data_IF_947775093770
#
_entry.id   IF_947775093770
#
_cell.length_a   1.000
_cell.length_b   1.000
_cell.length_c   1.000
_cell.angle_alpha   90.00
_cell.angle_beta   90.00
_cell.angle_gamma   90.00
#
_symmetry.space_group_name_H-M   'P 1'
#
loop_
_entity.id
_entity.type
_entity.pdbx_description
1 polymer ?
#
# COMPACT_ATOMS: atom_id res chain seq x y z
N UNK A 1 48.15 -42.74 3.21
CA UNK A 1 47.51 -42.92 1.95
C UNK A 1 46.19 -42.23 2.68
N UNK A 2 45.60 -40.57 2.44
CA UNK A 2 44.68 -40.50 3.02
C UNK A 2 43.62 -39.91 1.74
N UNK A 3 42.22 -40.46 1.54
CA UNK A 3 41.62 -40.59 0.57
C UNK A 3 40.77 -39.36 0.60
N UNK A 4 41.22 -37.86 0.05
CA UNK A 4 40.25 -36.71 0.34
C UNK A 4 39.01 -37.35 -0.78
N UNK A 5 38.07 -37.31 -0.21
CA UNK A 5 36.75 -37.42 -0.65
C UNK A 5 36.24 -35.75 -0.74
N UNK A 6 36.13 -35.22 -2.31
CA UNK A 6 35.53 -34.26 -2.99
C UNK A 6 33.90 -34.48 -2.28
N UNK A 7 33.76 -33.30 -1.32
CA UNK A 7 32.25 -33.08 -1.51
C UNK A 7 31.98 -32.08 -2.03
N UNK A 8 31.11 -32.84 -3.10
CA UNK A 8 30.25 -32.61 -4.28
C UNK A 8 29.03 -31.07 -3.59
N UNK A 9 29.46 -29.89 -3.73
CA UNK A 9 29.08 -29.28 -3.15
C UNK A 9 27.14 -29.49 -4.21
N UNK A 10 26.49 -29.27 -3.06
CA UNK A 10 24.54 -29.42 -3.65
C UNK A 10 24.52 -28.08 -4.03
N UNK A 11 24.90 -27.98 -5.23
CA UNK A 11 24.22 -26.18 -6.00
C UNK A 11 22.73 -26.09 -4.82
N UNK A 12 22.61 -25.48 -4.22
CA UNK A 12 21.14 -24.94 -3.72
C UNK A 12 20.02 -24.97 -4.95
N UNK A 13 18.96 -25.65 -5.08
CA UNK A 13 17.69 -26.06 -5.93
C UNK A 13 17.32 -24.58 -5.72
N UNK A 14 17.35 -23.88 -6.75
CA UNK A 14 16.26 -22.81 -6.63
C UNK A 14 15.10 -23.05 -6.41
N UNK A 15 13.91 -22.40 -5.49
CA UNK A 15 12.79 -23.00 -4.57
C UNK A 15 11.76 -22.95 -5.32
N UNK A 16 11.01 -24.04 -5.53
CA UNK A 16 10.26 -24.54 -6.77
C UNK A 16 8.84 -23.75 -6.98
N UNK A 17 8.95 -23.64 -8.33
CA UNK A 17 7.58 -22.81 -8.56
C UNK A 17 6.24 -22.67 -7.79
N UNK A 18 5.90 -21.67 -7.77
CA UNK A 18 4.76 -21.20 -7.66
C UNK A 18 4.84 -19.77 -8.58
N UNK A 19 4.41 -20.43 -9.80
CA UNK A 19 4.58 -19.39 -10.93
C UNK A 19 3.68 -18.19 -11.23
N UNK A 20 2.79 -17.92 -10.68
CA UNK A 20 1.50 -16.84 -10.42
C UNK A 20 1.87 -16.05 -9.19
N UNK A 21 2.06 -14.89 -9.63
CA UNK A 21 1.68 -13.75 -8.31
C UNK A 21 0.23 -13.94 -8.20
N UNK A 22 -0.15 -13.73 -6.63
CA UNK A 22 -0.94 -14.29 -5.97
C UNK A 22 -1.73 -12.59 -5.83
N UNK A 23 -2.09 -12.66 -6.99
CA UNK A 23 -3.06 -11.02 -7.70
C UNK A 23 -4.90 -11.09 -6.58
N UNK A 24 -4.99 -10.18 -5.26
CA UNK A 24 -6.38 -10.08 -4.73
C UNK A 24 -7.05 -9.43 -5.98
N UNK A 25 -8.25 -9.89 -6.13
CA UNK A 25 -9.32 -9.41 -6.38
C UNK A 25 -9.18 -7.45 -6.33
N UNK A 26 -9.11 -6.48 -7.11
CA UNK A 26 -9.54 -5.11 -7.17
C UNK A 26 -9.88 -4.57 -5.53
N UNK A 27 -11.64 -5.56 -5.81
CA UNK A 27 -12.50 -4.78 -4.63
C UNK A 27 -11.97 -5.33 -2.83
N UNK A 28 -11.36 -6.05 -2.98
CA UNK A 28 -10.17 -6.52 -1.73
C UNK A 28 -9.42 -5.40 -1.18
N UNK A 29 -8.72 -4.96 -2.76
CA UNK A 29 -7.66 -3.66 -2.11
C UNK A 29 -8.56 -2.64 -2.09
N UNK A 30 -9.58 -2.44 -2.34
CA UNK A 30 -10.82 -1.51 -2.40
C UNK A 30 -11.29 -1.07 -0.67
N UNK A 31 -11.28 -2.23 -0.39
CA UNK A 31 -12.10 -2.41 0.78
C UNK A 31 -11.20 -1.77 2.04
N UNK A 32 -10.05 -2.49 1.58
CA UNK A 32 -8.51 -2.25 3.02
C UNK A 32 -8.02 -0.35 2.58
N UNK A 33 -8.26 0.04 1.55
CA UNK A 33 -7.93 1.08 1.17
C UNK A 33 -9.12 2.84 1.70
N UNK A 34 -10.36 1.85 1.77
CA UNK A 34 -11.88 2.73 2.28
C UNK A 34 -11.46 3.00 3.91
N UNK A 35 -11.24 1.40 4.43
CA UNK A 35 -11.05 1.29 6.08
C UNK A 35 -10.52 1.97 6.21
N UNK A 36 -9.04 1.79 5.97
CA UNK A 36 -7.85 3.16 6.48
C UNK A 36 -7.88 4.55 6.57
N UNK A 37 -8.80 4.94 5.00
CA UNK A 37 -9.12 6.11 4.87
C UNK A 37 -10.42 6.69 5.85
N UNK A 38 -11.49 5.77 6.26
CA UNK A 38 -12.63 6.09 6.99
C UNK A 38 -12.12 5.98 8.81
N UNK A 39 -11.12 5.28 8.68
CA UNK A 39 -10.58 5.30 10.05
C UNK A 39 -9.48 6.59 10.02
N UNK A 40 -8.67 6.87 9.44
CA UNK A 40 -8.07 8.57 9.25
C UNK A 40 -8.98 9.42 9.61
N UNK A 41 -10.23 9.87 8.68
CA UNK A 41 -11.14 10.52 8.42
C UNK A 41 -11.77 10.67 10.12
N UNK A 42 -11.98 9.80 10.77
CA UNK A 42 -12.85 9.64 12.09
C UNK A 42 -11.33 9.83 12.90
N UNK A 43 -10.57 9.73 13.14
CA UNK A 43 -9.32 9.94 13.72
C UNK A 43 -9.14 11.57 14.18
N UNK A 44 -9.66 12.39 12.56
CA UNK A 44 -8.99 13.45 12.32
C UNK A 44 -10.46 14.58 12.75
N UNK A 45 -11.54 14.35 12.79
CA UNK A 45 -12.84 14.30 13.56
C UNK A 45 -12.86 14.54 14.83
N UNK A 46 -12.47 13.65 15.34
CA UNK A 46 -12.20 13.51 16.82
C UNK A 46 -11.39 14.54 17.39
N UNK A 47 -9.98 14.04 17.04
CA UNK A 47 -9.22 15.39 17.58
C UNK A 47 -9.42 16.75 17.48
N UNK A 48 -10.30 16.77 16.26
CA UNK A 48 -10.61 18.40 16.16
C UNK A 48 -11.69 18.99 17.15
N UNK A 49 -12.36 17.53 17.41
CA UNK A 49 -14.01 17.54 18.66
C UNK A 49 -13.23 17.97 19.85
N UNK A 50 -12.39 16.99 19.85
CA UNK A 50 -11.74 17.18 21.68
C UNK A 50 -11.12 18.41 22.28
N UNK A 51 -9.81 19.18 20.88
CA UNK A 51 -9.65 20.24 21.11
C UNK A 51 -10.67 21.62 21.31
N UNK A 52 -11.87 21.04 20.70
CA UNK A 52 -12.65 22.51 20.40
C UNK A 52 -14.05 22.39 21.90
N UNK A 53 -14.31 20.91 22.28
CA UNK A 53 -15.00 20.87 23.26
C UNK A 53 -15.19 21.61 24.65
N UNK A 54 -13.62 21.67 24.64
CA UNK A 54 -12.94 22.17 26.17
C UNK A 54 -13.38 23.74 26.21
N UNK A 55 -14.11 24.34 24.87
CA UNK A 55 -14.12 25.89 24.93
C UNK A 55 -15.47 26.54 25.45
N UNK A 56 -16.68 25.15 25.75
CA UNK A 56 -17.76 26.17 26.36
C UNK A 56 -17.93 27.05 27.21
N UNK A 57 -16.99 26.27 28.26
CA UNK A 57 -16.99 27.09 29.68
C UNK A 57 -16.70 28.70 28.99
N UNK A 58 -15.98 28.88 28.12
CA UNK A 58 -15.75 30.78 27.82
C UNK A 58 -16.90 31.48 27.60
N UNK A 59 -17.77 30.76 27.28
CA UNK A 59 -19.15 31.42 26.75
C UNK A 59 -20.04 31.49 28.13
N UNK A 60 -20.05 30.93 28.97
CA UNK A 60 -20.64 31.09 30.18
C UNK A 60 -20.74 32.65 30.70
N UNK A 61 -21.61 32.95 31.16
CA UNK A 61 -21.70 34.74 31.49
C UNK A 61 -20.74 34.41 32.96
N UNK A 62 -20.42 36.17 32.84
CA UNK A 62 -19.70 36.90 33.83
C UNK A 62 -20.18 37.16 35.02
N UNK A 63 -20.18 36.11 35.90
CA UNK A 63 -20.82 36.25 37.29
C UNK A 63 -19.81 36.91 38.11
N UNK A 64 -20.67 38.20 38.56
CA UNK A 64 -19.48 39.15 39.37
C UNK A 64 -20.58 40.09 40.31
N UNK A 65 -20.20 41.14 41.45
CA UNK A 65 -20.91 41.62 42.51
C UNK A 65 -20.50 43.37 41.87
N UNK A 66 -22.06 43.77 41.83
CA UNK A 66 -21.83 44.92 41.40
C UNK A 66 -22.93 45.78 42.30
N UNK A 67 -21.79 46.79 43.04
CA UNK A 67 -22.81 47.20 44.59
C UNK A 67 -23.48 46.41 45.53
N UNK A 68 -22.38 45.54 45.63
CA UNK A 68 -22.81 44.42 46.57
C UNK A 68 -24.15 43.52 46.62
N UNK A 69 -24.73 43.65 45.18
CA UNK A 69 -25.40 42.65 44.41
C UNK A 69 -25.16 41.54 43.28
N UNK A 70 -25.55 40.17 43.64
CA UNK A 70 -24.65 39.53 42.03
C UNK A 70 -25.25 39.68 41.31
N UNK A 71 -25.01 40.17 40.03
CA UNK A 71 -25.04 40.53 38.91
C UNK A 71 -24.58 39.41 37.79
N UNK A 72 -24.93 39.02 36.39
CA UNK A 72 -24.78 38.40 35.78
C UNK A 72 -24.95 39.33 34.50
N UNK A 73 -23.61 39.49 33.84
CA UNK A 73 -23.75 40.25 32.16
C UNK A 73 -23.54 39.21 31.09
N UNK A 74 -24.47 39.58 30.12
CA UNK A 74 -24.55 38.73 29.26
C UNK A 74 -24.55 39.51 28.07
N UNK A 75 -23.43 39.97 27.60
CA UNK A 75 -22.88 40.92 26.55
C UNK A 75 -24.07 40.08 25.10
N UNK A 76 -24.69 41.66 24.47
CA UNK A 76 -24.97 40.82 23.10
C UNK A 76 -23.42 40.43 21.84
N UNK A 77 -22.71 41.07 22.39
CA UNK A 77 -20.92 40.51 21.98
C UNK A 77 -20.72 39.18 21.36
N UNK A 78 -21.33 38.39 22.85
CA UNK A 78 -20.98 37.09 23.04
C UNK A 78 -21.51 35.93 22.59
N UNK A 79 -22.92 36.95 22.51
CA UNK A 79 -23.78 35.86 21.79
C UNK A 79 -23.41 35.80 19.99
N UNK A 80 -23.46 37.53 19.83
CA UNK A 80 -22.74 37.29 18.08
C UNK A 80 -21.35 36.47 18.02
N UNK A 81 -20.75 36.42 18.89
CA UNK A 81 -18.67 35.08 18.67
C UNK A 81 -19.59 33.84 18.97
N UNK A 82 -20.40 33.76 19.73
CA UNK A 82 -20.76 32.07 19.44
C UNK A 82 -21.26 31.68 18.28
N UNK A 83 -21.89 32.74 17.90
CA UNK A 83 -22.60 32.02 16.44
C UNK A 83 -21.33 32.17 15.18
N UNK A 84 -20.74 32.99 15.06
CA UNK A 84 -19.21 33.13 14.21
C UNK A 84 -18.37 32.32 14.86
N UNK A 85 -18.54 31.40 15.67
CA UNK A 85 -17.54 30.43 16.24
C UNK A 85 -18.18 29.23 15.33
N UNK A 86 -19.28 28.72 15.66
CA UNK A 86 -20.33 27.84 15.68
C UNK A 86 -19.95 27.55 13.89
N UNK A 87 -20.37 28.87 13.64
CA UNK A 87 -19.89 28.62 11.78
C UNK A 87 -18.60 28.27 11.39
N UNK A 88 -17.75 29.24 11.87
CA UNK A 88 -16.19 28.59 11.60
C UNK A 88 -15.73 26.97 11.74
N UNK A 89 -16.50 26.52 13.25
CA UNK A 89 -16.60 25.65 13.23
C UNK A 89 -16.93 24.14 12.38
N UNK A 90 -18.25 24.54 12.06
CA UNK A 90 -18.85 23.83 11.00
C UNK A 90 -18.10 23.87 9.68
N UNK A 91 -17.55 25.03 9.08
CA UNK A 91 -16.89 25.20 7.98
C UNK A 91 -14.95 24.78 7.88
N UNK A 92 -15.03 24.52 9.35
CA UNK A 92 -13.72 23.57 9.63
C UNK A 92 -13.75 22.44 9.09
N UNK A 93 -15.09 21.61 10.22
CA UNK A 93 -15.38 20.21 10.12
C UNK A 93 -16.24 19.89 8.50
N UNK A 94 -16.97 20.34 7.53
CA UNK A 94 -16.47 20.51 5.82
C UNK A 94 -15.73 20.49 5.09
N UNK A 95 -14.40 21.08 5.96
CA UNK A 95 -13.53 21.30 5.32
C UNK A 95 -12.30 19.78 5.48
N UNK A 96 -12.72 18.88 6.73
CA UNK A 96 -12.00 18.10 7.02
C UNK A 96 -12.30 17.15 6.27
N UNK A 97 -14.29 17.06 6.48
CA UNK A 97 -14.76 15.83 5.58
C UNK A 97 -14.41 16.05 3.82
N UNK A 98 -14.26 17.32 3.48
CA UNK A 98 -13.91 17.36 1.57
C UNK A 98 -12.73 17.09 1.32
N UNK A 99 -11.43 17.31 2.47
CA UNK A 99 -10.43 16.97 2.55
C UNK A 99 -9.93 15.58 2.02
N UNK A 100 -10.60 14.72 3.14
CA UNK A 100 -10.35 13.31 3.12
C UNK A 100 -11.44 12.83 2.08
N UNK A 101 -12.31 13.22 1.56
CA UNK A 101 -13.28 12.87 0.49
C UNK A 101 -12.01 13.02 -0.80
N UNK A 102 -11.72 14.14 -1.02
CA UNK A 102 -10.22 14.34 -2.44
C UNK A 102 -9.31 13.33 -2.15
N UNK A 103 -8.89 13.53 -1.17
CA UNK A 103 -7.30 12.38 -0.65
C UNK A 103 -7.74 10.76 -0.87
N UNK A 104 -9.14 10.55 -0.77
CA UNK A 104 -9.72 9.22 -0.43
C UNK A 104 -9.91 8.96 -2.01
N UNK A 105 -10.26 10.05 -2.84
CA UNK A 105 -10.70 9.79 -4.16
C UNK A 105 -9.53 9.66 -5.48
N UNK A 106 -8.29 10.31 -4.62
CA UNK A 106 -6.84 10.30 -5.57
C UNK A 106 -6.45 8.90 -5.17
N UNK A 107 -6.22 8.44 -3.72
CA UNK A 107 -5.70 7.46 -3.87
C UNK A 107 -6.35 6.11 -4.61
N UNK A 108 -7.77 6.29 -4.65
CA UNK A 108 -8.43 5.36 -4.93
C UNK A 108 -8.60 5.16 -6.79
N UNK A 109 -7.92 6.30 -7.79
CA UNK A 109 -7.98 6.55 -9.09
C UNK A 109 -6.47 5.94 -8.91
N UNK A 110 -5.49 6.38 -8.22
CA UNK A 110 -3.98 5.69 -8.48
C UNK A 110 -4.16 4.15 -8.41
N UNK A 111 -4.58 3.50 -7.30
CA UNK A 111 -5.04 2.27 -6.79
C UNK A 111 -5.55 1.67 -7.83
N UNK A 112 -6.56 2.14 -8.79
CA UNK A 112 -6.91 1.40 -10.01
C UNK A 112 -6.20 1.12 -11.21
N UNK A 113 -5.37 2.53 -11.70
CA UNK A 113 -4.61 2.75 -12.26
C UNK A 113 -3.50 1.72 -12.58
N UNK A 114 -2.95 1.73 -11.15
CA UNK A 114 -1.54 0.62 -11.11
C UNK A 114 -2.08 -0.69 -11.11
N UNK A 115 -2.86 -1.25 -10.58
CA UNK A 115 -4.22 -2.55 -10.34
C UNK A 115 -3.95 -3.02 -12.09
N UNK A 116 -4.50 -1.85 -13.32
CA UNK A 116 -4.81 -1.96 -14.57
C UNK A 116 -3.64 -2.15 -14.94
N UNK A 117 -2.39 -1.49 -14.78
CA UNK A 117 -0.99 -1.81 -15.39
C UNK A 117 -0.31 -2.98 -14.94
N UNK A 118 -0.50 -3.15 -13.62
CA UNK A 118 -0.22 -4.52 -13.36
C UNK A 118 -0.44 -5.75 -13.69
N UNK A 119 -1.98 -6.17 -14.53
CA UNK A 119 -2.92 -7.15 -14.72
C UNK A 119 -2.65 -7.21 -16.22
N UNK A 120 -2.51 -5.88 -16.83
CA UNK A 120 -1.74 -5.88 -18.22
C UNK A 120 -0.57 -6.23 -18.33
N UNK A 121 0.13 -5.68 -17.56
CA UNK A 121 1.75 -6.47 -17.69
C UNK A 121 2.12 -8.03 -17.51
N UNK A 122 1.31 -8.46 -15.96
CA UNK A 122 0.98 -9.85 -16.42
C UNK A 122 0.19 -10.51 -17.06
N UNK A 123 -0.60 -10.44 -17.98
CA UNK A 123 -1.34 -11.11 -19.05
C UNK A 123 -0.25 -10.73 -20.30
N UNK A 124 0.52 -9.77 -20.50
CA UNK A 124 1.59 -9.62 -21.31
C UNK A 124 2.94 -10.73 -21.40
N UNK A 125 3.07 -10.94 -19.93
CA UNK A 125 4.28 -11.95 -19.48
C UNK A 125 3.76 -13.17 -19.82
N UNK A 126 2.51 -13.48 -19.17
CA UNK A 126 1.75 -14.66 -19.62
C UNK A 126 1.70 -15.22 -21.26
N UNK A 127 1.44 -14.03 -21.92
CA UNK A 127 1.19 -14.51 -23.96
C UNK A 127 2.91 -14.74 -23.86
N UNK A 128 3.80 -13.73 -23.32
CA UNK A 128 5.09 -14.29 -23.84
C UNK A 128 5.89 -15.45 -23.37
N UNK A 129 5.58 -15.72 -22.42
CA UNK A 129 5.83 -16.93 -21.75
C UNK A 129 5.35 -18.09 -22.15
N UNK A 130 4.00 -18.29 -22.83
CA UNK A 130 3.26 -18.85 -24.05
C UNK A 130 3.90 -19.16 -24.72
N UNK A 131 4.28 -17.87 -26.02
CA UNK A 131 4.55 -17.86 -27.23
C UNK A 131 6.14 -18.41 -27.71
N UNK A 132 6.82 -17.34 -26.61
CA UNK A 132 8.31 -17.40 -26.83
C UNK A 132 9.45 -18.47 -26.13
N UNK A 133 9.13 -19.01 -24.98
CA UNK A 133 9.96 -19.74 -24.27
C UNK A 133 10.12 -20.95 -24.94
N UNK A 134 8.48 -22.10 -24.86
CA UNK A 134 9.05 -23.08 -26.03
C UNK A 134 9.77 -22.58 -27.40
N UNK A 135 9.71 -21.69 -27.98
CA UNK A 135 10.32 -21.70 -29.10
C UNK A 135 11.78 -21.15 -29.12
N UNK A 136 12.34 -20.49 -27.78
CA UNK A 136 13.83 -20.40 -27.35
C UNK A 136 14.13 -21.48 -26.95
N UNK A 137 13.79 -22.25 -26.00
CA UNK A 137 13.74 -23.53 -25.64
C UNK A 137 14.14 -24.41 -26.60
N UNK A 138 13.32 -24.59 -28.03
CA UNK A 138 13.25 -25.36 -29.26
C UNK A 138 14.50 -25.32 -29.45
N UNK A 139 14.52 -23.46 -29.83
CA UNK A 139 15.98 -23.33 -30.57
C UNK A 139 17.51 -23.43 -29.91
N UNK A 140 17.53 -23.52 -28.36
CA UNK A 140 18.30 -24.14 -27.89
C UNK A 140 19.28 -25.67 -28.00
N UNK A 141 17.79 -26.65 -27.87
CA UNK A 141 17.80 -27.64 -27.91
C UNK A 141 18.45 -28.19 -29.54
N UNK A 142 17.86 -28.10 -30.72
CA UNK A 142 18.62 -27.53 -31.51
C UNK A 142 19.64 -27.41 -32.09
N UNK A 143 20.18 -26.48 -31.57
CA UNK A 143 21.90 -26.11 -31.26
C UNK A 143 22.63 -27.17 -30.50
N UNK A 144 21.74 -27.64 -29.46
CA UNK A 144 22.46 -28.70 -28.78
C UNK A 144 22.86 -30.24 -29.40
N UNK A 145 21.77 -30.24 -29.80
CA UNK A 145 21.71 -31.68 -30.89
C UNK A 145 22.98 -31.49 -32.03
N UNK A 146 22.47 -30.22 -32.98
CA UNK A 146 23.53 -29.78 -33.84
C UNK A 146 25.17 -29.96 -33.18
N UNK A 147 25.33 -29.69 -32.03
CA UNK A 147 26.60 -29.68 -31.21
C UNK A 147 26.90 -31.19 -31.07
N UNK A 148 26.39 -31.58 -30.49
CA UNK A 148 26.38 -33.73 -29.96
C UNK A 148 26.48 -34.24 -31.56
N UNK A 149 25.81 -33.88 -32.50
CA UNK A 149 26.24 -34.05 -34.29
C UNK A 149 27.77 -34.05 -34.22
N UNK A 150 28.10 -32.94 -33.93
CA UNK A 150 29.50 -32.29 -34.53
C UNK A 150 28.86 -31.91 -35.82
N UNK A 151 28.26 -31.29 -35.93
CA UNK A 151 27.28 -30.26 -37.23
C UNK A 151 28.11 -28.76 -37.19
N UNK A 152 28.13 -28.21 -35.57
CA UNK A 152 28.14 -26.67 -35.76
C UNK A 152 29.79 -26.61 -34.74
N UNK A 153 30.24 -25.67 -35.16
CA UNK A 153 31.41 -25.62 -33.97
C UNK A 153 31.51 -24.97 -32.41
N UNK A 154 31.89 -25.63 -31.58
CA UNK A 154 32.01 -25.13 -30.41
C UNK A 154 31.71 -23.50 -29.93
N UNK A 155 32.43 -22.65 -30.91
CA UNK A 155 31.94 -21.36 -30.67
C UNK A 155 31.17 -20.76 -31.10
N UNK A 156 30.49 -21.72 -32.22
CA UNK A 156 28.33 -20.97 -32.56
C UNK A 156 27.82 -21.75 -31.05
N UNK A 157 28.02 -22.50 -30.48
CA UNK A 157 27.30 -23.36 -29.58
C UNK A 157 27.66 -22.37 -28.44
N UNK A 158 28.52 -21.99 -28.02
CA UNK A 158 28.60 -21.39 -26.55
C UNK A 158 28.14 -19.96 -26.80
N UNK A 159 28.23 -19.37 -28.20
CA UNK A 159 27.21 -17.78 -28.50
C UNK A 159 26.03 -18.65 -28.43
N UNK A 160 25.71 -19.18 -28.98
CA UNK A 160 24.45 -19.16 -28.83
C UNK A 160 23.24 -19.78 -27.10
N UNK A 161 24.73 -20.63 -26.41
CA UNK A 161 24.08 -20.69 -25.06
C UNK A 161 24.14 -19.59 -24.15
N UNK A 162 24.98 -18.78 -24.22
CA UNK A 162 24.88 -17.28 -24.08
C UNK A 162 23.95 -16.51 -23.95
N UNK A 163 23.60 -16.56 -25.45
CA UNK A 163 22.35 -15.91 -25.70
C UNK A 163 20.96 -16.29 -25.27
N UNK A 164 20.65 -17.85 -24.98
CA UNK A 164 19.58 -18.33 -24.11
C UNK A 164 20.12 -17.77 -22.60
N UNK A 165 21.33 -18.10 -21.85
CA UNK A 165 21.67 -17.42 -20.58
C UNK A 165 21.25 -16.26 -20.36
N UNK A 166 21.08 -15.28 -21.38
CA UNK A 166 20.55 -13.65 -21.25
C UNK A 166 19.15 -13.35 -21.48
N UNK A 167 18.42 -14.36 -22.20
CA UNK A 167 17.38 -14.59 -22.28
C UNK A 167 16.52 -14.97 -20.96
N UNK A 168 17.01 -15.95 -20.23
CA UNK A 168 16.58 -16.13 -19.06
C UNK A 168 17.16 -15.30 -17.95
N UNK A 169 17.98 -14.86 -18.12
CA UNK A 169 18.40 -13.80 -17.08
C UNK A 169 17.29 -12.23 -17.32
N UNK A 170 17.07 -12.13 -18.65
CA UNK A 170 16.01 -11.00 -18.78
C UNK A 170 14.39 -11.10 -18.44
N UNK A 171 14.20 -12.78 -18.66
CA UNK A 171 12.89 -13.36 -17.81
C UNK A 171 12.90 -12.82 -16.32
N UNK A 172 13.78 -13.02 -15.66
CA UNK A 172 13.58 -13.04 -14.46
C UNK A 172 13.45 -12.14 -13.52
N UNK A 173 14.16 -10.87 -14.53
CA UNK A 173 14.06 -9.33 -14.12
C UNK A 173 13.56 -9.07 -14.11
N UNK A 174 12.60 -8.98 -15.44
CA UNK A 174 11.06 -8.88 -15.79
C UNK A 174 9.64 -9.17 -14.81
N UNK A 175 10.26 -10.84 -13.81
CA UNK A 175 9.69 -11.20 -13.29
C UNK A 175 9.77 -10.42 -11.68
N UNK A 176 11.11 -10.26 -11.22
CA UNK A 176 11.37 -9.15 -10.21
C UNK A 176 10.20 -7.73 -10.40
N UNK A 177 10.77 -7.30 -11.44
CA UNK A 177 9.45 -5.83 -11.62
C UNK A 177 8.43 -6.54 -11.34
N UNK A 178 7.66 -7.02 -12.29
CA UNK A 178 6.01 -7.49 -11.73
C UNK A 178 6.30 -7.51 -10.36
N UNK A 179 6.96 -8.19 -9.39
CA UNK A 179 6.78 -8.39 -8.08
C UNK A 179 7.03 -7.27 -7.59
N UNK A 180 7.66 -6.32 -7.56
CA UNK A 180 7.98 -5.19 -7.15
C UNK A 180 6.63 -3.85 -7.04
N UNK A 181 6.35 -4.09 -8.47
CA UNK A 181 4.92 -3.36 -8.62
C UNK A 181 3.46 -3.93 -8.02
N UNK A 182 3.67 -5.57 -8.07
CA UNK A 182 2.70 -5.64 -7.01
C UNK A 182 2.98 -5.33 -5.57
N UNK A 183 4.00 -5.28 -5.34
CA UNK A 183 4.24 -5.22 -3.35
C UNK A 183 3.70 -3.48 -3.51
N UNK A 184 4.59 -2.44 -3.93
CA UNK A 184 3.76 -1.32 -4.05
C UNK A 184 1.88 -0.84 -4.65
N UNK A 185 1.57 -2.03 -5.09
CA UNK A 185 0.44 -2.11 -5.20
C UNK A 185 -0.63 -2.57 -3.56
N UNK A 186 0.31 -3.71 -2.83
CA UNK A 186 -0.35 -3.87 -1.84
C UNK A 186 -0.16 -2.70 -0.66
N UNK A 187 0.80 -2.11 -0.50
CA UNK A 187 1.50 -0.58 0.03
C UNK A 187 0.86 0.58 -0.23
N UNK A 188 0.46 0.46 -1.52
CA UNK A 188 -0.94 1.37 -1.68
C UNK A 188 -2.49 1.59 -1.05
N UNK A 189 -2.88 -0.28 -0.96
CA UNK A 189 -3.78 -0.73 -1.00
C UNK A 189 -3.87 -0.85 0.80
N UNK A 190 -2.24 -0.53 1.51
CA UNK A 190 -2.65 -0.49 3.14
C UNK A 190 -3.06 -2.34 3.66
N UNK A 191 -2.70 -2.60 2.59
CA UNK A 191 -2.47 -4.36 2.83
C UNK A 191 -2.02 -4.88 3.64
N UNK A 192 -2.70 -5.63 5.10
CA UNK A 192 -2.02 -5.82 6.17
C UNK A 192 -1.64 -5.05 7.60
N UNK A 193 -2.06 -3.58 7.07
CA UNK A 193 -1.84 -2.84 8.29
C UNK A 193 -2.67 -3.68 10.03
N UNK A 194 -2.18 -3.54 11.08
CA UNK A 194 -3.04 -4.27 12.01
C UNK A 194 -3.47 -3.57 12.35
N UNK A 195 -4.71 -4.06 12.65
CA UNK A 195 -6.04 -3.34 13.47
C UNK A 195 -5.77 -2.63 15.02
N UNK A 196 -4.79 -2.94 15.78
CA UNK A 196 -4.45 -3.19 16.97
C UNK A 196 -3.74 -2.43 17.84
N UNK A 197 -3.16 -0.69 16.72
CA UNK A 197 -2.17 -0.12 17.10
C UNK A 197 -3.02 1.49 16.94
N UNK A 198 -4.16 1.60 16.58
CA UNK A 198 -5.28 3.03 16.47
C UNK A 198 -6.63 2.85 17.19
N UNK A 199 -6.50 1.73 18.25
CA UNK A 199 -7.47 1.26 18.97
C UNK A 199 -7.15 1.79 20.64
N UNK A 200 -5.57 1.70 20.32
CA UNK A 200 -4.81 1.31 21.67
C UNK A 200 -5.20 2.38 23.03
N UNK A 201 -5.51 3.67 22.40
CA UNK A 201 -5.62 5.19 23.59
C UNK A 201 -6.67 4.70 24.40
N UNK A 202 -8.00 3.47 24.08
CA UNK A 202 -9.30 3.80 24.98
C UNK A 202 -9.61 2.65 25.26
N UNK A 203 -8.87 1.86 26.80
CA UNK A 203 -9.39 1.80 28.11
C UNK A 203 -8.40 2.01 29.21
N UNK A 204 -8.46 2.96 30.05
CA UNK A 204 -8.41 2.47 30.98
C UNK A 204 -9.14 3.82 31.86
N UNK A 205 -10.32 4.30 32.43
CA UNK A 205 -11.02 4.88 33.26
C UNK A 205 -11.29 4.00 34.41
N UNK A 206 -10.74 3.65 35.13
CA UNK A 206 -11.13 2.71 36.54
C UNK A 206 -9.91 2.72 37.31
N UNK A 207 -9.61 3.66 38.09
CA UNK A 207 -9.26 3.59 39.65
C UNK A 207 -9.98 5.02 40.37
N UNK A 208 -10.76 4.68 40.86
CA UNK A 208 -11.25 5.44 42.16
C UNK A 208 -11.57 4.01 43.67
N UNK A 209 -10.59 4.19 44.82
CA UNK A 209 -11.64 4.70 45.43
C UNK A 209 -11.09 5.99 45.88
#
# INVERSE_FOLDING_TARGET
MLLVSLSTGAQPQPPEQHDDLPIQPLSVYETNLKRYYTTKWQADRKEFETVHKKKWWYYLPNVGWAFGLPTVTLGTSTLAQIDRDKTVMKAKLDGIDAKAHYEYNEALLELRTRYRLLTREREHDRLERQLTDPVENSIMQIHTDAFTDQKITPLEHLQKKREHSRFKLQRHERRNELYHHWLELEQLARYQMPQETLQADEVNPEVKP
#
